data_IF_904816374634
#
_entry.id   IF_904816374634
#
_cell.length_a   1.000
_cell.length_b   1.000
_cell.length_c   1.000
_cell.angle_alpha   90.00
_cell.angle_beta   90.00
_cell.angle_gamma   90.00
#
_symmetry.space_group_name_H-M   'P 1'
#
loop_
_entity.id
_entity.type
_entity.pdbx_description
1 polymer ?
#
# COMPACT_ATOMS: atom_id res chain seq x y z
N UNK A 1 7.92 36.56 -6.62
CA UNK A 1 8.49 35.41 -7.17
C UNK A 1 7.59 34.09 -6.58
N UNK A 2 6.82 33.73 -7.57
CA UNK A 2 6.38 32.54 -7.16
C UNK A 2 7.10 31.35 -7.68
N UNK A 3 7.68 30.52 -6.60
CA UNK A 3 8.46 28.83 -7.13
C UNK A 3 7.24 28.41 -7.83
N UNK A 4 7.15 27.85 -8.96
CA UNK A 4 6.12 26.84 -9.35
C UNK A 4 6.98 25.39 -8.85
N UNK A 5 6.07 24.69 -7.87
CA UNK A 5 6.64 23.46 -7.60
C UNK A 5 6.06 22.67 -8.88
N UNK A 6 7.58 22.17 -9.65
CA UNK A 6 7.58 21.59 -10.62
C UNK A 6 6.85 19.74 -10.67
N UNK A 7 5.90 20.36 -11.13
CA UNK A 7 4.97 19.07 -11.49
C UNK A 7 5.77 17.76 -11.40
N UNK A 8 6.27 16.87 -10.44
CA UNK A 8 6.13 15.94 -10.37
C UNK A 8 5.11 14.74 -11.25
N UNK A 9 5.63 14.13 -12.17
CA UNK A 9 4.85 13.18 -12.96
C UNK A 9 3.85 12.27 -11.97
N UNK A 10 2.69 12.67 -12.54
CA UNK A 10 2.37 11.49 -11.45
C UNK A 10 2.22 10.08 -12.02
N UNK A 11 2.68 9.15 -10.90
CA UNK A 11 2.53 7.73 -11.23
C UNK A 11 1.70 7.18 -10.98
N UNK A 12 0.89 6.45 -12.60
CA UNK A 12 0.08 6.29 -13.24
C UNK A 12 -1.29 6.73 -12.48
N UNK A 13 -2.57 6.33 -13.65
CA UNK A 13 -4.07 6.98 -13.30
C UNK A 13 -4.37 5.79 -12.25
N UNK A 14 -4.58 6.35 -10.63
CA UNK A 14 -4.87 5.83 -9.59
C UNK A 14 -6.48 5.35 -9.91
N UNK A 15 -6.29 3.84 -9.69
CA UNK A 15 -7.70 3.39 -9.67
C UNK A 15 -8.60 3.90 -8.66
N UNK A 16 -9.75 3.91 -8.37
CA UNK A 16 -11.06 4.07 -7.42
C UNK A 16 -10.66 2.36 -7.02
N UNK A 17 -9.90 2.22 -5.74
CA UNK A 17 -9.96 1.12 -4.30
C UNK A 17 -11.16 0.93 -3.74
N UNK A 18 -11.65 -0.27 -3.62
CA UNK A 18 -12.85 -0.52 -2.43
C UNK A 18 -12.48 -0.39 -1.31
N UNK A 19 -11.19 -0.04 -0.57
CA UNK A 19 -10.81 0.11 0.79
C UNK A 19 -10.84 -1.24 1.54
N UNK A 20 -10.74 -2.44 0.30
CA UNK A 20 -10.27 -3.74 1.13
C UNK A 20 -8.81 -4.21 0.62
N UNK A 21 -8.43 -5.09 1.66
CA UNK A 21 -7.32 -5.80 1.20
C UNK A 21 -7.95 -7.16 0.94
N UNK A 22 -7.34 -8.09 0.31
CA UNK A 22 -7.54 -9.14 -0.88
C UNK A 22 -6.81 -10.39 0.94
N UNK A 23 -6.00 -9.69 2.15
CA UNK A 23 -5.50 -10.45 3.00
C UNK A 23 -5.26 -9.48 3.71
N UNK A 24 -4.81 -10.42 5.18
CA UNK A 24 -4.20 -9.75 6.21
C UNK A 24 -2.56 -8.78 6.22
N UNK A 25 -1.89 -8.08 6.33
CA UNK A 25 -0.69 -7.44 6.57
C UNK A 25 -0.11 -7.91 7.85
N UNK A 26 1.15 -8.60 7.67
CA UNK A 26 1.75 -9.01 8.87
C UNK A 26 3.37 -8.48 8.72
N UNK A 27 3.49 -8.34 10.09
CA UNK A 27 4.69 -7.84 10.27
C UNK A 27 6.25 -9.06 10.56
N UNK A 28 7.08 -9.09 11.01
CA UNK A 28 8.12 -9.63 11.22
C UNK A 28 8.01 -10.26 12.12
N UNK A 29 7.10 -10.34 13.00
CA UNK A 29 6.95 -10.58 14.96
C UNK A 29 5.54 -11.36 14.40
N UNK A 30 4.97 -11.73 13.52
CA UNK A 30 3.73 -12.68 13.09
C UNK A 30 2.69 -11.93 13.71
N UNK A 31 3.05 -10.23 14.07
CA UNK A 31 1.30 -9.23 14.12
C UNK A 31 0.56 -8.65 12.77
N UNK A 32 -0.54 -8.68 13.21
CA UNK A 32 -1.73 -8.51 12.27
C UNK A 32 -1.45 -6.75 12.27
N UNK A 33 -1.07 -6.20 11.10
CA UNK A 33 -1.25 -4.67 10.85
C UNK A 33 -2.69 -4.31 11.05
N UNK A 34 -3.44 -3.76 11.37
CA UNK A 34 -5.02 -3.02 11.10
C UNK A 34 -4.51 -1.99 10.13
N UNK A 35 -5.24 -1.82 8.99
CA UNK A 35 -4.86 -0.47 8.01
C UNK A 35 -5.76 -0.69 6.99
N UNK A 36 -6.12 0.68 6.21
CA UNK A 36 -6.74 0.38 4.96
C UNK A 36 -6.35 0.69 3.50
N UNK A 37 -6.27 0.46 2.43
CA UNK A 37 -5.86 0.38 1.54
C UNK A 37 -6.04 1.66 0.92
N UNK A 38 -5.11 2.93 0.29
CA UNK A 38 -5.86 3.95 -0.15
C UNK A 38 -5.56 4.19 -1.77
N UNK A 39 -4.77 3.66 -2.39
CA UNK A 39 -4.14 3.37 -3.70
C UNK A 39 -3.31 2.11 -4.17
N UNK A 40 -3.43 1.70 -5.43
CA UNK A 40 -2.58 0.66 -5.55
C UNK A 40 -1.77 1.05 -7.23
N UNK A 41 -1.26 0.19 -6.91
CA UNK A 41 0.29 -0.17 -8.56
C UNK A 41 0.29 -1.28 -8.55
N UNK A 42 0.97 -2.14 -9.57
CA UNK A 42 1.28 -3.25 -10.36
C UNK A 42 2.47 -3.42 -9.24
N UNK A 43 2.99 -2.57 -8.92
CA UNK A 43 4.20 -2.97 -7.73
C UNK A 43 4.23 -2.57 -6.51
N UNK A 44 3.46 -1.42 -5.88
CA UNK A 44 2.92 -0.69 -5.21
C UNK A 44 1.99 -0.34 -4.37
N UNK A 45 1.95 -0.60 -3.10
CA UNK A 45 0.14 -0.41 -2.45
C UNK A 45 0.51 0.65 -1.84
N UNK A 46 -0.31 1.61 -1.16
CA UNK A 46 -0.58 2.71 -0.56
C UNK A 46 -1.64 2.08 0.77
N UNK A 47 -1.29 2.30 2.16
CA UNK A 47 -2.16 2.32 3.34
C UNK A 47 -1.96 3.31 4.09
N UNK A 48 -3.14 3.22 5.15
CA UNK A 48 -3.00 3.92 6.22
C UNK A 48 -3.19 2.79 7.45
N UNK A 49 -2.06 3.57 8.26
CA UNK A 49 -2.75 2.95 9.96
C UNK A 49 -2.40 3.70 11.02
N UNK A 50 -2.57 2.96 12.03
CA UNK A 50 -2.28 3.96 13.24
C UNK A 50 -1.08 2.97 14.03
N UNK A 51 -0.19 2.02 13.27
CA UNK A 51 0.92 1.19 13.54
C UNK A 51 2.10 1.76 12.93
N UNK A 52 2.92 2.22 14.11
CA UNK A 52 4.36 3.00 13.91
C UNK A 52 5.09 2.10 12.85
N UNK A 53 5.01 2.00 11.73
CA UNK A 53 6.01 1.06 10.85
C UNK A 53 7.22 1.96 9.99
N UNK A 54 8.33 1.67 10.31
CA UNK A 54 9.61 2.37 9.51
C UNK A 54 9.81 1.76 8.29
N UNK A 55 10.66 2.89 7.42
CA UNK A 55 11.05 2.94 6.14
C UNK A 55 12.17 1.61 6.31
N UNK A 56 12.37 0.95 5.38
CA UNK A 56 13.26 -0.79 5.33
C UNK A 56 12.15 -1.74 6.19
N UNK A 57 11.44 -1.21 6.63
CA UNK A 57 10.23 -2.16 7.48
C UNK A 57 9.71 -3.30 6.35
N UNK A 58 9.72 -4.78 6.71
CA UNK A 58 9.84 -6.02 5.76
C UNK A 58 8.32 -6.63 6.55
N UNK A 59 7.45 -6.70 5.70
CA UNK A 59 5.50 -6.91 5.70
C UNK A 59 5.64 -7.86 4.89
N UNK A 60 4.36 -9.23 5.13
CA UNK A 60 4.01 -10.16 4.68
C UNK A 60 2.27 -9.86 3.99
N UNK A 61 1.70 -9.57 2.86
CA UNK A 61 0.43 -9.53 2.66
C UNK A 61 0.22 -11.04 2.56
N UNK A 62 -0.59 -11.34 3.49
CA UNK A 62 -0.77 -12.93 3.34
C UNK A 62 -2.71 -13.42 2.67
N UNK A 63 -2.75 -13.74 1.82
CA UNK A 63 -3.99 -14.07 1.58
C UNK A 63 -4.18 -15.15 1.50
N UNK A 64 -5.42 -16.11 1.27
CA UNK A 64 -6.07 -17.69 1.47
C UNK A 64 -4.55 -18.47 0.55
N UNK A 65 -4.11 -18.23 -0.66
CA UNK A 65 -3.21 -19.23 -1.12
C UNK A 65 -2.07 -18.10 -1.02
N UNK A 66 -1.51 -17.22 -0.67
CA UNK A 66 -0.28 -16.35 -1.07
C UNK A 66 0.18 -15.56 0.31
N UNK A 67 1.61 -16.09 -0.43
CA UNK A 67 2.39 -14.73 1.26
C UNK A 67 3.34 -13.80 0.17
N UNK A 68 2.89 -12.42 -0.19
CA UNK A 68 3.49 -11.91 -0.78
C UNK A 68 4.28 -10.68 0.17
N UNK A 69 5.79 -11.22 -0.12
CA UNK A 69 6.92 -10.03 0.43
C UNK A 69 6.85 -8.72 0.19
N UNK A 70 6.84 -7.96 1.38
CA UNK A 70 6.65 -6.02 0.81
C UNK A 70 7.31 -5.36 1.95
N UNK A 71 7.85 -4.16 1.28
CA UNK A 71 8.66 -3.38 1.83
C UNK A 71 8.38 -2.04 2.01
N UNK A 72 8.28 -1.49 2.92
CA UNK A 72 7.78 0.05 3.14
C UNK A 72 9.07 0.97 2.64
N UNK A 73 8.71 1.76 1.75
CA UNK A 73 9.71 2.43 0.61
C UNK A 73 9.12 3.79 1.24
N UNK A 74 8.62 4.32 1.78
CA UNK A 74 7.92 5.56 2.15
C UNK A 74 6.85 5.36 3.21
N UNK A 75 7.52 6.43 4.34
CA UNK A 75 5.46 6.95 5.08
C UNK A 75 5.91 8.75 5.22
N UNK A 76 4.44 8.75 5.69
CA UNK A 76 3.73 10.52 5.62
C UNK A 76 3.00 10.53 6.69
N UNK A 77 3.02 11.22 7.30
CA UNK A 77 1.68 11.79 8.15
C UNK A 77 0.75 12.24 7.63
N UNK A 78 -0.37 11.69 7.88
CA UNK A 78 -1.82 12.55 6.82
C UNK A 78 -2.27 13.63 8.21
N UNK A 79 -1.77 14.74 8.07
CA UNK A 79 -1.98 15.78 8.64
C UNK A 79 -3.87 16.07 8.90
N UNK A 80 -4.60 15.62 7.85
CA UNK A 80 -5.79 15.56 8.24
C UNK A 80 -6.53 14.74 8.92
N UNK A 81 -6.44 13.87 9.41
CA UNK A 81 -6.95 12.74 10.53
C UNK A 81 -5.27 12.58 11.57
N UNK A 82 -5.93 12.98 12.48
CA UNK A 82 -5.27 12.26 14.05
C UNK A 82 -4.51 11.23 13.90
N UNK A 83 -3.37 11.05 14.77
CA UNK A 83 -3.23 9.26 14.52
C UNK A 83 -3.20 8.56 13.37
N UNK A 84 -3.08 8.60 12.12
CA UNK A 84 -3.25 7.86 10.79
C UNK A 84 -1.45 8.49 10.09
N UNK A 85 -1.33 7.69 9.30
CA UNK A 85 0.16 7.65 8.80
C UNK A 85 -0.11 6.57 8.07
N UNK A 86 0.23 7.57 6.70
CA UNK A 86 0.07 7.09 5.17
C UNK A 86 1.32 6.34 4.65
N UNK A 87 1.34 5.21 4.61
CA UNK A 87 2.78 4.07 4.04
C UNK A 87 2.59 3.82 2.65
N UNK A 88 3.68 3.57 2.08
CA UNK A 88 3.86 3.16 0.81
C UNK A 88 4.75 2.04 0.76
N UNK A 89 3.94 0.63 0.49
CA UNK A 89 4.21 -0.47 0.48
C UNK A 89 4.71 -0.89 -1.28
N UNK A 90 5.91 -1.49 -0.89
CA UNK A 90 6.41 -2.09 -2.82
C UNK A 90 6.62 -3.41 -2.18
N UNK A 91 6.44 -4.54 -3.23
CA UNK A 91 6.87 -5.46 -3.69
C UNK A 91 7.98 -5.85 -3.78
N UNK A 92 8.51 -6.80 -3.04
CA UNK A 92 10.00 -7.63 -3.15
C UNK A 92 10.06 -8.13 -4.60
N UNK A 93 9.37 -9.20 -4.89
CA UNK A 93 9.30 -9.55 -6.59
C UNK A 93 8.76 -8.59 -7.61
N UNK A 94 9.61 -8.79 -8.32
CA UNK A 94 9.46 -7.89 -9.41
C UNK A 94 8.57 -8.58 -10.69
N UNK A 95 8.32 -9.74 -10.60
CA UNK A 95 8.11 -10.61 -11.21
C UNK A 95 5.89 -10.39 -11.07
N UNK A 96 5.87 -9.95 -9.52
CA UNK A 96 4.55 -9.81 -8.76
C UNK A 96 3.60 -8.73 -9.35
N UNK A 97 2.21 -9.01 -10.20
CA UNK A 97 1.51 -7.65 -10.29
C UNK A 97 0.15 -7.82 -8.87
N UNK A 98 0.64 -6.89 -8.24
CA UNK A 98 -0.50 -6.80 -6.96
C UNK A 98 -1.88 -6.01 -7.73
N UNK A 99 -1.99 -5.82 -8.79
CA UNK A 99 -2.97 -5.22 -9.43
C UNK A 99 -3.71 -6.44 -10.00
N UNK A 100 -3.54 -7.17 -10.26
CA UNK A 100 -4.13 -8.59 -10.78
C UNK A 100 -4.57 -9.18 -9.65
N UNK A 101 -4.27 -9.43 -8.64
CA UNK A 101 -4.40 -9.79 -6.91
C UNK A 101 -5.33 -9.33 -6.53
N UNK A 102 -5.25 -8.01 -6.56
CA UNK A 102 -5.86 -7.11 -5.95
C UNK A 102 -7.53 -7.11 -7.23
N UNK A 103 -7.41 -7.56 -8.30
CA UNK A 103 -8.68 -7.93 -9.80
C UNK A 103 -9.06 -9.19 -9.07
N UNK A 104 -8.24 -9.91 -9.17
CA UNK A 104 -9.09 -11.64 -9.10
C UNK A 104 -9.35 -11.71 -7.53
N UNK A 105 -9.61 -11.09 -6.52
CA UNK A 105 -9.96 -11.22 -5.49
C UNK A 105 -11.14 -10.06 -5.22
N UNK A 106 -11.46 -9.41 -6.06
CA UNK A 106 -12.64 -8.62 -5.85
C UNK A 106 -12.41 -7.04 -4.82
N UNK A 107 -11.39 -6.89 -4.94
CA UNK A 107 -11.02 -5.73 -4.03
C UNK A 107 -10.67 -4.19 -4.78
N UNK A 108 -10.85 -4.43 -6.00
CA UNK A 108 -10.94 -3.80 -7.20
C UNK A 108 -12.16 -3.56 -8.45
N UNK A 109 -12.38 -2.22 -7.93
CA UNK A 109 -13.46 -2.30 -9.00
C UNK A 109 -13.29 -2.13 -10.24
N UNK A 110 -13.93 -3.25 -11.26
CA UNK A 110 -13.96 -3.37 -12.63
C UNK A 110 -14.69 -2.28 -12.83
N UNK A 111 -14.04 -1.58 -13.71
CA UNK A 111 -14.37 0.39 -14.57
C UNK A 111 -14.92 -0.75 -16.01
#
# INVERSE_FOLDING_TARGET
>A
MGLAAKSEPRRSSRRVMLRILPGAIIDANNTVIQCRPVDLSPEGLSILSETNLDVGDLLSLRTHNDSIAMEVVWRRADFGKQGLTRYGLKTKDAAFDLEILFRETGCLKLI
#
